data_IF_004139882585
#
_entry.id   IF_004139882585
#
_cell.length_a   1.000
_cell.length_b   1.000
_cell.length_c   1.000
_cell.angle_alpha   90.00
_cell.angle_beta   90.00
_cell.angle_gamma   90.00
#
_symmetry.space_group_name_H-M   'P 1'
#
loop_
_entity.id
_entity.type
_entity.pdbx_description
1 polymer ?
#
# COMPACT_ATOMS: atom_id res chain seq x y z
N UNK A 1 -2.96 18.14 -87.19
CA UNK A 1 -3.90 18.48 -86.66
C UNK A 1 -5.13 17.56 -86.39
N UNK A 2 -5.48 16.68 -87.47
CA UNK A 2 -6.61 16.14 -87.81
C UNK A 2 -6.37 14.94 -86.85
N UNK A 3 -5.34 14.63 -86.41
CA UNK A 3 -5.12 12.75 -85.54
C UNK A 3 -5.08 13.80 -83.97
N UNK A 4 -5.24 15.20 -83.31
CA UNK A 4 -4.94 15.10 -82.15
C UNK A 4 -6.56 15.67 -81.91
N UNK A 5 -7.45 16.11 -83.15
CA UNK A 5 -9.10 16.27 -82.39
C UNK A 5 -9.71 14.81 -82.94
N UNK A 6 -9.25 14.09 -82.99
CA UNK A 6 -9.91 12.83 -83.21
C UNK A 6 -9.68 12.24 -81.88
N UNK A 7 -8.30 11.90 -81.02
CA UNK A 7 -8.11 11.96 -80.25
C UNK A 7 -9.17 12.20 -79.30
N UNK A 8 -8.98 13.71 -79.35
CA UNK A 8 -10.10 14.73 -78.24
C UNK A 8 -11.77 14.45 -78.26
N UNK A 9 -12.04 14.01 -79.74
CA UNK A 9 -13.21 13.14 -79.97
C UNK A 9 -13.54 12.13 -79.23
N UNK A 10 -12.42 11.08 -79.17
CA UNK A 10 -12.93 9.56 -78.38
C UNK A 10 -12.43 9.76 -77.29
N UNK A 11 -11.77 10.40 -76.84
CA UNK A 11 -11.59 10.86 -75.08
C UNK A 11 -13.07 11.40 -74.43
N UNK A 12 -14.01 12.23 -74.72
CA UNK A 12 -14.94 13.10 -74.96
C UNK A 12 -16.16 11.74 -74.69
N UNK A 13 -16.16 10.79 -76.34
CA UNK A 13 -17.12 9.62 -76.03
C UNK A 13 -16.87 8.76 -75.28
N UNK A 14 -15.20 8.56 -74.50
CA UNK A 14 -15.74 7.58 -73.64
C UNK A 14 -16.08 7.93 -72.29
N UNK A 15 -15.95 9.24 -72.53
CA UNK A 15 -16.28 10.07 -71.29
C UNK A 15 -17.75 10.34 -70.70
N UNK A 16 -18.54 10.35 -71.97
CA UNK A 16 -19.95 10.08 -71.88
C UNK A 16 -20.20 8.75 -71.88
N UNK A 17 -19.80 7.49 -72.03
CA UNK A 17 -20.04 6.05 -71.98
C UNK A 17 -19.46 6.14 -70.62
N UNK A 18 -18.81 6.31 -69.99
CA UNK A 18 -18.62 6.40 -68.77
C UNK A 18 -19.48 6.75 -67.77
N UNK A 19 -19.91 7.79 -68.28
CA UNK A 19 -20.90 8.97 -67.64
C UNK A 19 -22.68 8.08 -67.10
N UNK A 20 -22.53 7.59 -69.03
CA UNK A 20 -23.78 6.56 -68.85
C UNK A 20 -24.18 5.47 -68.06
N UNK A 21 -22.67 4.64 -68.21
CA UNK A 21 -22.66 3.68 -67.23
C UNK A 21 -22.62 3.69 -65.98
N UNK A 22 -22.09 4.91 -65.59
CA UNK A 22 -21.85 5.33 -63.81
C UNK A 22 -23.54 5.22 -63.39
N UNK A 23 -24.41 6.18 -64.65
CA UNK A 23 -25.91 6.74 -64.38
C UNK A 23 -26.70 5.87 -64.34
N UNK A 24 -26.40 4.65 -64.99
CA UNK A 24 -27.27 3.13 -65.16
C UNK A 24 -26.65 2.02 -63.87
N UNK A 25 -25.73 2.30 -63.53
CA UNK A 25 -25.33 1.45 -61.83
C UNK A 25 -25.67 2.77 -60.99
N UNK A 26 -26.28 3.66 -60.94
CA UNK A 26 -27.03 4.29 -59.86
C UNK A 26 -28.39 3.91 -59.69
N UNK A 27 -29.17 3.03 -60.55
CA UNK A 27 -30.76 2.62 -60.57
C UNK A 27 -30.54 1.94 -58.77
N UNK A 28 -30.60 2.66 -57.80
CA UNK A 28 -31.73 1.90 -56.39
C UNK A 28 -32.75 1.27 -56.71
N UNK A 29 -32.83 0.11 -56.35
CA UNK A 29 -34.00 -0.54 -56.78
C UNK A 29 -35.67 -0.13 -57.02
N UNK A 30 -35.64 0.11 -57.70
CA UNK A 30 -37.59 1.03 -57.44
C UNK A 30 -38.01 0.80 -57.23
N UNK A 31 -37.93 -1.03 -57.01
CA UNK A 31 -38.82 -1.63 -55.80
C UNK A 31 -38.74 -1.77 -54.90
N UNK A 32 -38.02 -1.12 -54.12
CA UNK A 32 -37.39 -1.06 -52.56
C UNK A 32 -38.11 0.25 -52.33
N UNK A 33 -37.55 1.15 -53.06
CA UNK A 33 -38.25 2.59 -53.07
C UNK A 33 -39.81 2.47 -52.63
N UNK A 34 -40.42 2.07 -53.87
CA UNK A 34 -41.48 1.70 -53.80
C UNK A 34 -41.97 1.00 -52.60
N UNK A 35 -41.53 0.40 -52.32
CA UNK A 35 -42.17 -0.72 -51.01
C UNK A 35 -41.82 0.34 -49.78
N UNK A 36 -40.76 0.96 -49.72
CA UNK A 36 -40.38 1.71 -48.57
C UNK A 36 -41.74 2.65 -48.58
N UNK A 37 -41.92 3.16 -49.30
CA UNK A 37 -43.06 4.73 -49.94
C UNK A 37 -44.43 3.69 -49.50
N UNK A 38 -44.38 2.99 -49.84
CA UNK A 38 -46.16 2.17 -49.54
C UNK A 38 -46.14 1.95 -48.37
N UNK A 39 -45.29 0.89 -47.43
CA UNK A 39 -45.10 0.68 -45.60
C UNK A 39 -45.54 1.62 -45.05
N UNK A 40 -44.69 2.95 -45.74
CA UNK A 40 -44.50 4.15 -44.42
C UNK A 40 -45.76 5.30 -44.69
N UNK A 41 -46.31 4.95 -46.18
CA UNK A 41 -47.50 5.76 -46.07
C UNK A 41 -48.76 5.57 -45.30
N UNK A 42 -49.07 6.46 -44.32
CA UNK A 42 -49.88 6.21 -43.11
C UNK A 42 -49.84 5.47 -41.65
N UNK A 43 -48.10 4.80 -41.69
CA UNK A 43 -48.02 4.70 -40.54
C UNK A 43 -47.60 5.57 -39.40
N UNK A 44 -48.38 5.01 -38.57
CA UNK A 44 -48.22 6.37 -37.15
C UNK A 44 -47.21 5.03 -36.38
N UNK A 45 -46.26 5.57 -35.57
CA UNK A 45 -44.89 5.38 -35.34
C UNK A 45 -45.54 5.74 -33.63
N UNK A 46 -46.13 6.26 -33.60
CA UNK A 46 -46.51 6.98 -31.94
C UNK A 46 -47.57 5.76 -31.35
N UNK A 47 -47.70 4.69 -31.55
CA UNK A 47 -49.20 3.84 -31.38
C UNK A 47 -48.31 1.93 -31.60
N UNK A 48 -49.08 1.70 -30.62
CA UNK A 48 -48.85 0.27 -30.48
C UNK A 48 -49.13 -0.54 -32.20
N UNK A 49 -48.38 -1.38 -32.35
CA UNK A 49 -48.88 -2.47 -33.42
C UNK A 49 -49.64 -3.68 -33.49
N UNK A 50 -50.73 -3.03 -33.22
CA UNK A 50 -52.13 -4.40 -32.48
C UNK A 50 -53.35 -3.84 -33.27
N UNK A 51 -53.96 -5.04 -33.61
CA UNK A 51 -55.47 -5.01 -34.75
C UNK A 51 -56.54 -4.43 -33.12
N UNK A 52 -56.42 -4.98 -32.59
CA UNK A 52 -57.19 -4.76 -31.15
C UNK A 52 -56.11 -4.24 -29.86
N UNK A 53 -56.83 -3.36 -29.13
CA UNK A 53 -56.36 -2.84 -28.09
C UNK A 53 -56.34 -3.77 -26.79
N UNK A 54 -56.49 -5.03 -27.03
CA UNK A 54 -56.48 -5.75 -25.79
C UNK A 54 -55.75 -6.48 -26.37
N UNK A 55 -54.78 -6.56 -27.20
CA UNK A 55 -53.41 -7.53 -27.51
C UNK A 55 -52.43 -7.04 -27.46
N UNK A 56 -51.75 -7.73 -26.41
CA UNK A 56 -50.25 -7.51 -26.00
C UNK A 56 -49.45 -7.21 -27.13
N UNK A 57 -48.19 -6.71 -27.22
CA UNK A 57 -47.47 -6.90 -28.10
C UNK A 57 -46.50 -7.82 -27.47
N UNK A 58 -45.78 -8.79 -28.06
CA UNK A 58 -44.51 -9.75 -27.70
C UNK A 58 -43.47 -9.28 -28.00
N UNK A 59 -42.75 -8.65 -27.40
CA UNK A 59 -41.29 -8.21 -27.88
C UNK A 59 -40.12 -8.69 -27.06
N UNK A 60 -39.33 -9.91 -27.81
CA UNK A 60 -37.97 -10.08 -27.65
C UNK A 60 -36.70 -9.59 -27.39
N UNK A 61 -36.16 -9.65 -26.46
CA UNK A 61 -35.20 -8.87 -25.98
C UNK A 61 -33.99 -9.06 -26.04
N UNK A 62 -33.34 -8.94 -26.59
CA UNK A 62 -31.65 -9.50 -26.55
C UNK A 62 -30.17 -8.37 -26.65
N UNK A 63 -29.30 -8.18 -25.55
CA UNK A 63 -28.54 -7.50 -25.32
C UNK A 63 -26.96 -8.51 -25.59
N UNK A 64 -26.25 -7.81 -26.49
CA UNK A 64 -25.04 -8.25 -27.03
C UNK A 64 -24.09 -7.01 -26.82
N UNK A 65 -23.14 -7.53 -25.89
CA UNK A 65 -22.09 -6.61 -25.39
C UNK A 65 -20.91 -6.64 -25.86
N UNK A 66 -20.35 -5.64 -26.75
CA UNK A 66 -19.54 -5.77 -27.68
C UNK A 66 -17.83 -5.33 -27.33
N UNK A 67 -18.05 -3.99 -26.60
CA UNK A 67 -17.03 -3.49 -26.10
C UNK A 67 -17.36 -2.81 -24.59
N UNK A 68 -16.15 -2.79 -23.76
CA UNK A 68 -15.93 -2.18 -22.51
C UNK A 68 -15.05 -1.29 -22.58
N UNK A 69 -16.05 0.02 -23.22
CA UNK A 69 -15.08 1.96 -23.39
C UNK A 69 -14.20 2.30 -22.15
N UNK A 70 -14.66 2.43 -20.76
CA UNK A 70 -14.14 2.84 -19.75
C UNK A 70 -15.43 2.64 -18.49
N UNK A 71 -14.07 2.46 -17.61
CA UNK A 71 -14.97 2.22 -15.74
C UNK A 71 -14.60 3.06 -15.54
N UNK A 72 -15.13 4.19 -14.85
CA UNK A 72 -14.60 5.39 -14.09
C UNK A 72 -14.94 5.22 -12.95
N UNK A 73 -14.58 4.35 -11.56
CA UNK A 73 -14.68 4.34 -10.34
C UNK A 73 -15.02 5.33 -9.42
N UNK A 74 -13.93 6.92 -9.58
CA UNK A 74 -14.21 8.00 -9.20
C UNK A 74 -16.10 8.20 -9.13
N UNK A 75 -16.22 8.15 -10.31
CA UNK A 75 -17.72 9.05 -10.96
C UNK A 75 -18.90 7.56 -11.06
N UNK A 76 -18.25 6.87 -10.85
CA UNK A 76 -19.21 5.57 -10.50
C UNK A 76 -19.97 5.23 -11.85
N UNK A 77 -19.17 5.56 -12.70
CA UNK A 77 -20.25 5.66 -14.42
C UNK A 77 -19.05 4.46 -15.39
N UNK A 78 -19.97 3.38 -15.71
CA UNK A 78 -19.75 2.50 -16.98
C UNK A 78 -19.52 3.22 -18.35
N UNK A 79 -18.90 3.11 -19.16
CA UNK A 79 -19.11 3.20 -20.71
C UNK A 79 -19.07 1.80 -21.25
N UNK A 80 -20.38 1.26 -21.99
CA UNK A 80 -19.92 0.12 -22.94
C UNK A 80 -20.78 0.46 -24.49
N UNK A 81 -20.10 -0.22 -25.65
CA UNK A 81 -20.67 -0.56 -26.61
C UNK A 81 -21.53 -1.28 -26.36
N UNK A 82 -22.72 -1.78 -26.55
CA UNK A 82 -23.92 -2.81 -27.02
C UNK A 82 -24.54 -2.86 -28.34
N UNK A 83 -24.99 -3.84 -28.65
CA UNK A 83 -26.22 -3.92 -29.93
C UNK A 83 -27.43 -4.43 -28.88
N UNK A 84 -28.19 -3.86 -29.39
CA UNK A 84 -29.51 -4.44 -28.82
C UNK A 84 -30.30 -5.12 -30.02
N UNK A 85 -30.60 -6.12 -29.45
CA UNK A 85 -31.66 -7.19 -30.74
C UNK A 85 -33.04 -6.90 -30.19
N UNK A 86 -33.60 -6.72 -30.79
CA UNK A 86 -35.56 -6.31 -30.84
C UNK A 86 -36.17 -7.08 -31.70
N UNK A 87 -37.15 -7.89 -31.76
CA UNK A 87 -37.67 -8.51 -32.37
C UNK A 87 -39.13 -8.47 -32.00
N UNK A 88 -40.75 -8.03 -32.54
CA UNK A 88 -41.83 -7.72 -32.54
C UNK A 88 -42.15 -8.14 -33.98
N UNK A 89 -43.76 -8.17 -33.54
CA UNK A 89 -44.43 -8.35 -34.55
C UNK A 89 -45.08 -6.90 -34.89
N UNK A 90 -45.14 -6.58 -36.48
CA UNK A 90 -46.18 -5.08 -36.38
C UNK A 90 -46.74 -5.73 -37.93
N UNK A 91 -48.21 -6.01 -37.89
CA UNK A 91 -49.25 -5.89 -38.93
C UNK A 91 -49.19 -5.06 -39.88
N UNK A 92 -49.41 -3.96 -39.62
CA UNK A 92 -49.20 -2.61 -40.46
C UNK A 92 -47.84 -2.81 -41.43
N UNK A 93 -46.48 -3.37 -41.04
CA UNK A 93 -45.46 -3.82 -42.16
C UNK A 93 -45.66 -4.88 -42.85
N UNK A 94 -47.06 -5.37 -43.20
CA UNK A 94 -46.79 -6.69 -44.25
C UNK A 94 -46.77 -6.40 -45.52
N UNK A 95 -46.06 -7.13 -46.66
CA UNK A 95 -46.14 -6.79 -48.12
C UNK A 95 -45.99 -8.39 -48.64
N UNK A 96 -46.42 -8.28 -49.73
CA UNK A 96 -46.13 -9.73 -50.90
C UNK A 96 -44.77 -9.66 -51.27
N UNK A 97 -44.17 -10.57 -51.11
CA UNK A 97 -42.54 -10.26 -52.03
C UNK A 97 -43.04 -10.66 -53.55
N UNK A 98 -43.65 -10.90 -53.96
CA UNK A 98 -43.95 -11.37 -55.72
C UNK A 98 -44.86 -9.70 -56.12
N UNK A 99 -45.00 -8.64 -54.99
CA UNK A 99 -45.48 -7.74 -55.61
C UNK A 99 -44.33 -6.14 -55.84
N UNK A 100 -43.09 -7.07 -55.11
CA UNK A 100 -42.15 -5.84 -54.94
C UNK A 100 -40.99 -6.55 -55.36
N UNK A 101 -40.71 -6.87 -56.49
CA UNK A 101 -39.41 -7.81 -57.17
C UNK A 101 -38.59 -9.21 -56.45
N UNK A 102 -39.45 -9.52 -55.21
CA UNK A 102 -39.01 -10.95 -54.61
C UNK A 102 -38.15 -10.10 -53.48
N UNK A 103 -38.02 -8.77 -52.98
CA UNK A 103 -37.90 -8.23 -51.79
C UNK A 103 -38.44 -9.22 -49.98
N UNK A 104 -37.69 -10.03 -50.21
CA UNK A 104 -38.30 -10.71 -48.66
C UNK A 104 -37.72 -9.85 -47.25
N UNK A 105 -36.46 -9.16 -47.32
CA UNK A 105 -35.75 -8.59 -46.39
C UNK A 105 -35.66 -7.24 -46.43
N UNK A 106 -36.36 -6.32 -46.12
CA UNK A 106 -35.75 -4.60 -45.92
C UNK A 106 -35.28 -4.50 -44.90
N UNK A 107 -33.79 -3.29 -45.45
CA UNK A 107 -32.66 -2.86 -44.09
C UNK A 107 -33.37 -1.07 -44.55
N UNK A 108 -33.66 -0.97 -42.89
CA UNK A 108 -34.23 0.45 -42.49
C UNK A 108 -33.41 1.48 -41.48
N UNK A 109 -33.13 2.73 -41.40
CA UNK A 109 -32.49 2.86 -40.45
C UNK A 109 -33.67 3.10 -39.46
N UNK A 110 -33.28 2.98 -38.14
CA UNK A 110 -33.97 3.01 -37.04
C UNK A 110 -34.99 4.11 -36.54
N UNK A 111 -34.67 5.27 -37.48
CA UNK A 111 -35.67 6.80 -37.42
C UNK A 111 -36.74 6.31 -37.74
N UNK A 112 -36.87 5.66 -38.91
CA UNK A 112 -38.50 5.13 -39.37
C UNK A 112 -39.65 5.13 -38.74
N UNK A 113 -38.62 3.63 -37.65
CA UNK A 113 -39.93 2.89 -36.93
C UNK A 113 -40.36 3.73 -35.75
N UNK A 114 -39.97 4.87 -35.60
CA UNK A 114 -40.04 5.74 -34.27
C UNK A 114 -39.59 5.64 -32.74
N UNK A 115 -40.23 5.92 -31.61
CA UNK A 115 -39.98 5.53 -30.47
C UNK A 115 -40.81 4.72 -29.95
N UNK A 116 -40.78 3.68 -30.36
CA UNK A 116 -41.38 2.87 -29.70
C UNK A 116 -40.74 1.99 -28.36
N UNK A 117 -39.64 2.30 -28.76
CA UNK A 117 -38.53 1.51 -27.47
C UNK A 117 -37.85 3.15 -27.19
N UNK A 118 -38.12 3.33 -26.22
CA UNK A 118 -37.56 4.92 -25.57
C UNK A 118 -36.55 3.80 -24.10
N UNK A 119 -34.96 3.61 -24.73
CA UNK A 119 -34.31 2.76 -23.49
C UNK A 119 -34.49 3.92 -22.57
N UNK A 120 -34.19 4.05 -21.82
CA UNK A 120 -33.62 4.56 -20.65
C UNK A 120 -33.07 3.89 -20.35
N UNK A 121 -31.46 3.94 -20.59
CA UNK A 121 -29.91 3.15 -20.24
C UNK A 121 -29.39 4.11 -18.85
N UNK A 122 -29.91 3.80 -17.55
CA UNK A 122 -29.25 4.44 -16.75
C UNK A 122 -28.54 3.30 -16.24
N UNK A 123 -27.26 3.09 -16.58
CA UNK A 123 -25.80 2.73 -15.76
C UNK A 123 -25.90 3.30 -14.56
N UNK A 124 -26.39 2.95 -13.60
CA UNK A 124 -25.31 3.08 -12.27
C UNK A 124 -24.31 1.67 -11.95
N UNK A 125 -23.44 1.46 -11.26
CA UNK A 125 -22.86 0.81 -11.04
C UNK A 125 -23.71 -0.90 -10.60
N UNK A 126 -24.49 -0.44 -9.95
CA UNK A 126 -25.81 -1.48 -9.47
C UNK A 126 -27.31 -1.00 -9.99
N UNK A 127 -27.09 -1.05 -11.03
CA UNK A 127 -28.77 -0.70 -11.62
C UNK A 127 -29.36 -0.86 -12.96
N UNK A 128 -30.76 -1.18 -12.79
CA UNK A 128 -31.60 -2.27 -13.82
C UNK A 128 -31.63 -0.84 -14.76
N UNK A 129 -32.28 -1.58 -15.79
CA UNK A 129 -32.80 -0.66 -17.30
C UNK A 129 -34.51 -0.57 -17.25
N UNK A 130 -35.03 0.06 -16.77
CA UNK A 130 -36.42 0.28 -16.93
C UNK A 130 -36.94 0.64 -18.18
N UNK A 131 -37.52 0.34 -18.82
CA UNK A 131 -38.48 0.59 -19.62
C UNK A 131 -39.59 1.18 -19.58
N UNK A 132 -40.25 2.23 -19.49
CA UNK A 132 -41.03 3.19 -19.03
C UNK A 132 -42.41 3.46 -19.24
N UNK A 133 -42.85 3.27 -20.79
CA UNK A 133 -43.64 4.06 -21.42
C UNK A 133 -45.10 3.07 -21.52
N UNK A 134 -44.95 1.76 -21.73
CA UNK A 134 -45.52 0.88 -21.48
C UNK A 134 -45.94 -0.39 -20.48
N UNK A 135 -47.30 -0.58 -19.97
CA UNK A 135 -47.39 -1.28 -18.78
C UNK A 135 -47.19 -2.87 -19.62
N UNK A 136 -47.13 -4.02 -18.85
CA UNK A 136 -47.19 -5.23 -18.93
C UNK A 136 -48.10 -6.11 -19.43
N UNK A 137 -49.50 -5.53 -19.59
CA UNK A 137 -50.39 -5.40 -20.15
C UNK A 137 -51.10 -5.05 -21.75
N UNK A 138 -49.98 -4.17 -21.96
CA UNK A 138 -49.50 -3.79 -23.21
C UNK A 138 -48.16 -4.45 -23.76
N UNK A 139 -47.61 -4.59 -23.56
CA UNK A 139 -46.26 -5.37 -24.12
C UNK A 139 -45.87 -6.20 -23.31
N UNK A 140 -45.52 -7.39 -23.59
CA UNK A 140 -44.80 -8.19 -23.47
C UNK A 140 -43.57 -8.36 -23.64
N UNK A 141 -42.19 -8.39 -22.41
CA UNK A 141 -41.44 -9.17 -22.66
C UNK A 141 -40.78 -10.24 -22.68
N UNK A 142 -40.02 -10.81 -23.51
CA UNK A 142 -39.31 -12.02 -23.51
C UNK A 142 -37.91 -12.42 -23.83
N UNK A 143 -37.22 -13.04 -23.38
CA UNK A 143 -35.21 -13.07 -23.42
C UNK A 143 -35.52 -13.97 -25.12
N UNK A 144 -34.43 -12.93 -26.22
CA UNK A 144 -34.17 -13.38 -27.21
C UNK A 144 -33.87 -15.04 -27.31
N UNK A 145 -34.49 -15.51 -28.20
CA UNK A 145 -33.96 -17.20 -28.15
C UNK A 145 -34.20 -17.79 -27.11
N UNK A 146 -34.79 -17.26 -25.79
CA UNK A 146 -34.75 -18.03 -24.65
C UNK A 146 -33.77 -18.10 -24.11
N UNK A 147 -32.11 -17.06 -24.27
CA UNK A 147 -31.28 -16.95 -23.77
C UNK A 147 -31.44 -16.04 -22.39
N UNK A 148 -30.80 -16.45 -21.30
CA UNK A 148 -30.72 -15.67 -20.02
C UNK A 148 -29.45 -15.25 -20.04
N UNK A 149 -29.16 -15.28 -20.76
CA UNK A 149 -27.37 -14.51 -20.67
C UNK A 149 -27.24 -13.16 -21.69
N UNK A 150 -26.56 -12.32 -21.57
CA UNK A 150 -25.75 -11.01 -22.64
C UNK A 150 -24.86 -11.60 -23.43
N UNK A 151 -25.15 -11.86 -25.09
CA UNK A 151 -24.44 -12.37 -26.15
C UNK A 151 -22.91 -11.81 -26.23
N UNK A 152 -21.64 -12.72 -26.09
CA UNK A 152 -20.77 -12.21 -26.07
C UNK A 152 -19.98 -12.61 -27.28
N UNK A 153 -20.67 -13.34 -28.45
CA UNK A 153 -20.08 -13.41 -30.01
C UNK A 153 -19.27 -12.53 -30.31
N UNK A 154 -19.39 -10.82 -30.45
CA UNK A 154 -18.80 -9.79 -30.94
C UNK A 154 -17.87 -8.94 -30.17
N UNK A 155 -17.36 -9.91 -28.79
CA UNK A 155 -17.07 -9.00 -27.58
C UNK A 155 -15.17 -8.80 -27.90
N UNK A 156 -15.25 -7.69 -27.62
CA UNK A 156 -13.80 -6.95 -27.64
C UNK A 156 -13.30 -7.34 -26.11
N UNK A 157 -12.11 -8.30 -26.30
CA UNK A 157 -11.34 -8.44 -24.92
C UNK A 157 -11.01 -7.22 -24.15
N UNK A 158 -11.25 -6.66 -23.50
CA UNK A 158 -10.08 -5.67 -22.55
C UNK A 158 -9.46 -5.53 -21.76
N UNK A 159 -8.31 -4.88 -21.82
CA UNK A 159 -6.70 -4.53 -21.59
C UNK A 159 -6.62 -5.03 -20.32
N UNK A 160 -7.80 -4.19 -19.38
CA UNK A 160 -7.66 -3.37 -18.13
C UNK A 160 -9.18 -4.38 -17.63
N UNK A 161 -10.32 -5.00 -17.62
CA UNK A 161 -11.09 -5.78 -17.41
C UNK A 161 -11.34 -7.12 -17.62
N UNK A 162 -11.82 -8.27 -16.77
CA UNK A 162 -12.30 -9.63 -17.32
C UNK A 162 -13.97 -9.75 -17.35
N UNK A 163 -14.29 -10.04 -17.86
CA UNK A 163 -15.99 -10.44 -17.13
C UNK A 163 -15.79 -12.11 -16.96
N UNK A 164 -16.39 -12.25 -16.06
CA UNK A 164 -16.79 -13.36 -15.28
C UNK A 164 -18.19 -14.14 -15.61
N UNK A 165 -19.78 -13.30 -15.26
CA UNK A 165 -20.46 -13.61 -15.54
C UNK A 165 -21.11 -12.72 -16.18
N UNK A 166 -22.37 -12.97 -17.02
CA UNK A 166 -23.35 -11.96 -17.84
C UNK A 166 -24.76 -12.89 -17.63
N UNK A 167 -25.27 -13.00 -16.97
CA UNK A 167 -26.47 -13.21 -16.58
C UNK A 167 -27.62 -12.06 -17.12
N UNK A 168 -29.01 -12.66 -17.51
CA UNK A 168 -30.10 -12.00 -17.63
C UNK A 168 -31.40 -12.52 -16.93
N UNK A 169 -31.66 -11.77 -16.40
CA UNK A 169 -32.99 -12.33 -15.46
C UNK A 169 -34.63 -11.70 -16.34
N UNK A 170 -35.53 -11.98 -16.67
CA UNK A 170 -36.90 -11.64 -16.79
C UNK A 170 -37.78 -11.63 -15.51
N UNK A 171 -37.89 -9.83 -15.22
CA UNK A 171 -38.64 -9.94 -14.05
C UNK A 171 -40.24 -9.68 -14.07
N UNK A 172 -41.08 -10.41 -13.66
CA UNK A 172 -42.59 -10.26 -13.12
C UNK A 172 -43.36 -9.95 -12.13
N UNK A 173 -43.76 -8.55 -12.37
CA UNK A 173 -43.94 -8.07 -10.96
C UNK A 173 -45.72 -8.27 -10.96
N UNK A 174 -46.33 -9.53 -10.28
CA UNK A 174 -47.55 -8.98 -10.07
C UNK A 174 -47.87 -8.54 -9.08
N UNK A 175 -48.69 -7.62 -9.41
CA UNK A 175 -48.89 -6.29 -8.31
C UNK A 175 -50.90 -6.48 -8.60
N UNK A 176 -51.69 -5.12 -8.03
CA UNK A 176 -53.07 -4.74 -8.32
C UNK A 176 -53.10 -3.99 -9.53
N UNK A 177 -52.53 -4.14 -10.57
CA UNK A 177 -52.73 -3.37 -11.24
C UNK A 177 -51.58 -2.35 -11.60
N UNK A 178 -51.23 -1.98 -13.18
CA UNK A 178 -51.10 -2.87 -13.93
C UNK A 178 -49.75 -3.83 -13.86
N UNK A 179 -49.46 -4.90 -14.63
CA UNK A 179 -48.53 -5.46 -14.27
C UNK A 179 -47.39 -4.98 -15.00
N UNK A 180 -45.75 -4.74 -14.28
CA UNK A 180 -44.82 -4.44 -14.93
C UNK A 180 -43.91 -5.81 -15.01
N UNK A 181 -43.11 -5.65 -16.33
CA UNK A 181 -42.44 -6.54 -16.89
C UNK A 181 -40.61 -5.70 -17.61
N UNK A 182 -39.67 -6.67 -16.28
CA UNK A 182 -38.90 -5.55 -16.76
C UNK A 182 -37.60 -6.67 -16.81
N UNK A 183 -36.55 -6.76 -18.33
CA UNK A 183 -35.06 -7.52 -18.13
C UNK A 183 -34.10 -6.65 -17.89
N UNK A 184 -33.86 -7.45 -16.88
CA UNK A 184 -31.76 -6.98 -15.97
C UNK A 184 -30.93 -7.96 -16.59
N UNK A 185 -30.33 -7.08 -17.25
CA UNK A 185 -28.98 -7.87 -17.47
C UNK A 185 -27.59 -7.11 -16.50
N UNK A 186 -27.19 -8.03 -16.22
CA UNK A 186 -26.22 -8.30 -15.23
C UNK A 186 -24.93 -8.02 -16.05
N UNK A 187 -23.67 -7.54 -16.05
CA UNK A 187 -22.38 -7.87 -16.38
C UNK A 187 -21.44 -7.50 -15.45
N UNK A 188 -20.79 -8.97 -14.72
CA UNK A 188 -19.92 -9.14 -13.48
C UNK A 188 -18.50 -8.98 -14.14
N UNK A 189 -17.76 -8.56 -13.80
CA UNK A 189 -16.64 -7.87 -14.54
C UNK A 189 -15.40 -7.66 -13.62
N UNK A 190 -13.99 -8.23 -13.58
CA UNK A 190 -13.12 -7.96 -12.52
C UNK A 190 -11.97 -7.23 -13.10
N UNK A 191 -11.84 -6.95 -12.40
CA UNK A 191 -10.23 -5.93 -12.75
C UNK A 191 -9.15 -6.91 -13.09
N UNK A 192 -7.81 -6.28 -14.39
CA UNK A 192 -6.86 -7.42 -14.32
C UNK A 192 -5.85 -6.48 -13.23
N UNK A 193 -4.95 -7.46 -12.25
CA UNK A 193 -4.11 -6.89 -11.31
C UNK A 193 -2.61 -6.25 -11.70
N UNK A 194 -2.36 -7.02 -12.80
CA UNK A 194 -0.70 -6.62 -13.11
C UNK A 194 -0.49 -5.02 -12.71
N UNK A 195 -1.72 -4.01 -13.19
CA UNK A 195 -0.90 -2.86 -13.56
C UNK A 195 -0.86 -2.34 -12.29
N UNK A 196 -2.21 -2.49 -11.33
CA UNK A 196 -2.32 -1.85 -9.82
C UNK A 196 -1.57 -2.90 -9.01
N UNK A 197 -1.27 -3.36 -9.18
CA UNK A 197 0.00 -4.61 -8.80
C UNK A 197 1.28 -4.14 -8.70
N UNK A 198 1.56 -3.54 -9.81
CA UNK A 198 3.16 -2.78 -10.25
C UNK A 198 3.44 -1.63 -9.67
N UNK A 199 2.92 -0.62 -10.22
CA UNK A 199 2.58 0.43 -9.90
C UNK A 199 2.02 1.37 -8.55
N UNK A 200 1.26 0.84 -8.10
CA UNK A 200 0.75 1.27 -6.93
C UNK A 200 1.02 0.06 -5.41
N UNK A 201 1.05 -0.91 -6.12
CA UNK A 201 1.31 -1.65 -4.34
C UNK A 201 2.40 -1.99 -4.27
N UNK A 202 3.46 -2.55 -5.56
CA UNK A 202 5.10 -3.04 -4.93
C UNK A 202 6.06 -1.19 -4.65
N UNK A 203 5.60 -0.06 -5.34
CA UNK A 203 5.82 1.06 -4.51
C UNK A 203 5.29 0.74 -3.28
N UNK A 204 4.23 1.15 -2.92
CA UNK A 204 4.14 1.49 -0.98
C UNK A 204 4.53 0.23 -0.69
N UNK A 205 4.81 -0.81 -0.74
CA UNK A 205 5.04 -1.93 -0.16
C UNK A 205 6.71 -1.70 0.08
N UNK A 206 7.16 -1.06 -0.89
CA UNK A 206 8.66 -1.00 -0.77
C UNK A 206 9.09 0.37 0.10
N UNK A 207 8.12 1.51 0.29
CA UNK A 207 8.14 2.65 0.93
C UNK A 207 8.05 2.52 2.26
N UNK A 208 7.17 1.54 2.56
CA UNK A 208 6.90 0.88 3.89
C UNK A 208 7.81 0.12 4.72
N UNK A 209 8.97 -0.80 3.62
CA UNK A 209 9.80 -1.57 4.38
C UNK A 209 11.31 -0.91 4.54
N UNK A 210 11.14 0.64 3.54
CA UNK A 210 12.28 1.74 3.93
C UNK A 210 11.93 2.32 5.10
N UNK A 211 10.77 2.51 5.57
CA UNK A 211 10.00 3.37 7.32
C UNK A 211 11.34 2.50 8.36
N UNK A 212 11.43 0.87 7.81
CA UNK A 212 11.64 -0.11 8.96
C UNK A 212 13.55 0.24 8.93
N UNK A 213 13.87 0.21 7.42
CA UNK A 213 15.30 0.82 7.67
C UNK A 213 15.75 2.25 8.58
N UNK A 214 14.97 2.49 8.60
CA UNK A 214 15.19 4.04 9.51
C UNK A 214 16.10 3.69 10.52
N UNK A 215 15.79 2.33 11.55
CA UNK A 215 16.43 2.19 12.64
C UNK A 215 17.77 1.25 12.60
N UNK A 216 17.97 1.21 11.32
CA UNK A 216 19.02 0.50 11.12
C UNK A 216 20.17 1.77 11.05
N UNK A 217 20.02 3.12 11.03
CA UNK A 217 20.89 3.96 10.97
C UNK A 217 21.30 4.30 11.89
N UNK A 218 22.69 4.36 12.29
CA UNK A 218 23.04 5.11 13.70
C UNK A 218 22.63 6.04 13.80
N UNK A 219 22.13 6.47 15.27
CA UNK A 219 22.17 7.95 15.47
C UNK A 219 22.88 8.78 15.23
N UNK A 220 24.23 8.76 15.35
CA UNK A 220 25.33 9.96 14.95
C UNK A 220 24.97 9.82 13.63
N UNK A 221 24.73 9.70 12.46
CA UNK A 221 24.77 9.99 11.25
C UNK A 221 24.01 11.56 10.98
N UNK A 222 23.09 11.71 11.98
CA UNK A 222 22.54 13.38 11.87
C UNK A 222 21.03 13.27 10.92
N UNK A 223 21.66 11.87 9.72
CA UNK A 223 20.58 12.20 8.19
C UNK A 223 19.47 11.45 8.60
N UNK A 224 19.22 10.49 9.46
CA UNK A 224 18.05 9.34 10.46
C UNK A 224 16.89 9.84 10.14
N UNK A 225 16.60 11.78 11.17
CA UNK A 225 15.14 11.79 10.79
C UNK A 225 14.90 12.89 9.13
N UNK A 226 16.00 12.88 8.57
CA UNK A 226 16.10 13.38 7.08
C UNK A 226 15.28 12.37 6.40
N UNK A 227 16.13 10.71 6.48
CA UNK A 227 15.44 10.10 5.74
C UNK A 227 13.75 9.93 5.86
N UNK A 228 13.45 9.45 7.64
CA UNK A 228 11.97 9.32 8.17
C UNK A 228 11.29 10.66 7.67
N UNK A 229 11.64 11.85 7.29
CA UNK A 229 10.63 13.53 6.72
C UNK A 229 10.39 12.41 5.43
N UNK A 230 11.37 12.18 4.46
CA UNK A 230 11.53 11.95 2.92
C UNK A 230 10.45 10.69 2.58
N UNK A 231 10.94 10.05 3.28
CA UNK A 231 9.77 8.20 3.09
C UNK A 231 8.33 9.05 3.50
N UNK A 232 7.98 9.66 4.39
CA UNK A 232 6.85 10.32 4.73
C UNK A 232 5.95 11.05 3.72
N UNK A 233 7.43 11.87 3.11
CA UNK A 233 6.36 12.84 2.27
C UNK A 233 6.56 11.79 1.18
N UNK A 234 7.27 10.86 0.59
CA UNK A 234 6.80 9.85 -0.32
C UNK A 234 5.33 9.00 0.01
N UNK A 235 5.30 8.96 0.78
CA UNK A 235 3.92 8.62 1.17
C UNK A 235 2.64 9.63 1.27
N UNK A 236 3.04 10.56 1.42
CA UNK A 236 2.40 11.45 1.61
C UNK A 236 1.32 11.89 -0.30
N UNK A 237 2.69 11.65 -1.28
CA UNK A 237 2.41 11.70 -2.52
C UNK A 237 1.20 10.79 -2.97
N UNK A 238 1.77 9.59 -2.56
CA UNK A 238 1.61 8.22 -2.80
C UNK A 238 -0.23 8.78 -2.62
N UNK A 239 -0.50 8.90 -1.20
CA UNK A 239 -1.70 9.03 -1.10
C UNK A 239 -2.28 9.70 -1.47
N UNK A 240 -2.05 10.89 -2.20
CA UNK A 240 -2.72 12.12 -3.20
C UNK A 240 -2.72 11.58 -4.45
N UNK A 241 -2.31 10.70 -4.61
CA UNK A 241 -2.57 10.15 -5.67
C UNK A 241 -3.66 9.23 -6.38
N UNK A 242 -3.37 8.33 -4.70
CA UNK A 242 -4.60 7.50 -4.85
C UNK A 242 -6.04 7.80 -4.48
N UNK A 243 -6.04 9.13 -3.75
CA UNK A 243 -6.92 9.50 -3.58
C UNK A 243 -7.83 10.40 -4.94
N UNK A 244 -6.84 10.70 -5.98
CA UNK A 244 -7.40 11.11 -7.40
C UNK A 244 -7.63 9.95 -7.95
N UNK A 245 -7.66 8.52 -7.72
CA UNK A 245 -8.17 7.42 -8.51
C UNK A 245 -9.51 6.88 -7.45
N UNK A 246 -9.28 7.26 -6.50
CA UNK A 246 -10.43 6.25 -5.36
C UNK A 246 -11.98 7.24 -5.42
N UNK A 247 -13.12 6.56 -5.53
CA UNK A 247 -14.14 7.34 -5.21
C UNK A 247 -14.10 8.25 -3.95
N UNK A 248 -14.80 8.99 -3.61
CA UNK A 248 -15.38 9.83 -2.42
C UNK A 248 -16.24 8.74 -1.57
N UNK A 249 -15.73 7.21 -0.90
CA UNK A 249 -17.12 6.79 -0.46
C UNK A 249 -16.89 7.06 0.91
N UNK A 250 -17.93 7.28 1.76
CA UNK A 250 -17.91 7.01 3.44
C UNK A 250 -18.11 5.37 3.53
N UNK A 251 -18.88 4.76 2.94
CA UNK A 251 -19.14 3.54 2.61
C UNK A 251 -18.05 2.46 3.44
N UNK A 252 -17.55 2.37 3.01
CA UNK A 252 -16.15 0.91 2.67
C UNK A 252 -14.79 1.94 2.68
N UNK A 253 -14.01 1.94 3.28
CA UNK A 253 -12.41 2.13 2.92
C UNK A 253 -11.76 1.09 2.07
N UNK A 254 -11.78 1.70 0.79
CA UNK A 254 -10.77 0.70 -0.12
C UNK A 254 -9.43 -0.34 0.60
N UNK A 255 -9.38 -1.26 0.05
CA UNK A 255 -7.26 -2.07 0.61
C UNK A 255 -6.58 -0.80 0.82
N UNK A 256 -6.27 -0.34 -0.99
CA UNK A 256 -4.82 0.43 -0.53
C UNK A 256 -5.00 1.48 0.14
N UNK A 257 -5.98 2.41 0.44
CA UNK A 257 -6.43 3.21 0.98
C UNK A 257 -5.63 2.51 2.86
N UNK A 258 -6.94 1.46 3.37
CA UNK A 258 -6.04 0.41 4.49
C UNK A 258 -4.57 0.61 4.87
N UNK A 259 -4.32 0.15 3.66
CA UNK A 259 -2.72 0.28 3.74
C UNK A 259 -1.82 1.49 3.84
N UNK A 260 -2.31 2.18 3.00
CA UNK A 260 -1.62 3.37 3.08
C UNK A 260 -1.66 4.27 4.65
N UNK A 261 -2.84 4.24 5.23
CA UNK A 261 -3.44 4.74 6.20
C UNK A 261 -2.30 3.57 7.65
N UNK A 262 -2.29 2.58 7.23
CA UNK A 262 -1.45 1.50 8.10
C UNK A 262 -0.24 2.41 8.64
N UNK A 263 0.48 2.67 6.90
CA UNK A 263 1.96 2.54 6.46
C UNK A 263 2.47 3.92 7.13
N UNK A 264 1.17 5.03 6.99
CA UNK A 264 1.32 6.63 7.35
C UNK A 264 1.56 6.45 8.72
N UNK A 265 0.44 5.98 9.46
CA UNK A 265 0.69 6.02 10.82
C UNK A 265 1.44 5.10 11.41
N UNK A 266 2.49 4.00 11.08
CA UNK A 266 3.94 3.56 10.94
C UNK A 266 4.86 4.19 11.11
N UNK A 267 4.69 5.09 9.85
CA UNK A 267 6.02 5.95 9.92
C UNK A 267 5.98 6.81 10.88
N UNK A 268 4.63 7.66 10.83
CA UNK A 268 5.02 8.67 12.30
C UNK A 268 5.60 7.96 13.69
N UNK A 269 4.91 6.96 13.75
CA UNK A 269 5.44 6.59 15.19
C UNK A 269 6.84 6.60 15.05
N UNK A 270 7.57 6.07 14.35
CA UNK A 270 8.77 5.59 13.09
C UNK A 270 9.40 7.07 13.52
N UNK A 271 9.20 8.30 13.27
CA UNK A 271 10.10 9.54 13.22
C UNK A 271 10.24 9.97 14.89
N UNK A 272 8.65 9.71 15.44
CA UNK A 272 8.41 10.21 16.96
C UNK A 272 9.31 9.09 17.66
N UNK A 273 9.48 8.01 17.60
CA UNK A 273 10.80 7.64 18.45
C UNK A 273 11.91 7.61 17.90
N UNK A 274 12.43 7.90 16.55
CA UNK A 274 13.52 8.42 15.95
C UNK A 274 13.95 10.02 16.88
N UNK A 275 12.84 10.83 16.79
CA UNK A 275 13.32 12.10 17.66
C UNK A 275 13.66 11.87 19.23
N UNK A 276 12.94 10.07 19.90
CA UNK A 276 13.51 10.15 21.32
C UNK A 276 14.90 9.39 21.26
N UNK A 277 14.59 8.32 20.20
CA UNK A 277 16.40 8.08 20.38
C UNK A 277 17.62 8.91 20.41
N UNK A 278 16.97 10.03 19.12
CA UNK A 278 18.35 11.07 19.21
C UNK A 278 18.31 11.82 20.18
N UNK A 279 17.66 12.55 20.73
CA UNK A 279 17.44 13.38 22.00
C UNK A 279 18.30 12.34 23.17
N UNK A 280 18.36 10.85 23.09
CA UNK A 280 19.07 9.78 24.29
C UNK A 280 20.37 9.89 23.47
N UNK A 281 21.08 9.59 22.91
CA UNK A 281 21.68 9.47 22.07
C UNK A 281 22.93 10.91 22.45
N UNK A 282 22.30 12.02 21.87
CA UNK A 282 23.33 12.89 22.52
C UNK A 282 22.93 13.43 24.38
N UNK A 283 22.70 12.77 24.63
CA UNK A 283 22.80 12.78 26.68
C UNK A 283 23.66 13.07 26.89
N UNK A 284 24.65 14.00 27.93
CA UNK A 284 25.72 13.80 28.57
C UNK A 284 25.33 13.97 30.48
N UNK A 285 26.67 13.55 30.95
CA UNK A 285 26.29 13.35 32.06
C UNK A 285 26.49 15.06 32.88
N UNK A 286 26.41 15.78 32.61
CA UNK A 286 26.21 17.45 32.54
C UNK A 286 24.84 17.79 32.89
N UNK A 287 24.17 17.07 31.97
CA UNK A 287 22.47 16.99 31.80
C UNK A 287 21.78 16.22 32.55
N UNK A 288 21.93 15.00 32.37
CA UNK A 288 21.10 14.07 32.85
C UNK A 288 22.09 12.86 33.85
N UNK A 289 21.42 12.75 34.85
CA UNK A 289 22.08 11.35 35.76
C UNK A 289 21.69 10.00 35.08
N UNK A 290 21.60 9.47 34.65
CA UNK A 290 21.47 7.93 34.27
C UNK A 290 20.52 7.19 35.56
N UNK A 291 19.33 6.96 34.98
CA UNK A 291 18.37 5.95 36.63
C UNK A 291 18.91 4.39 36.17
N UNK A 292 18.81 4.00 37.28
CA UNK A 292 19.33 2.46 37.76
C UNK A 292 18.57 1.77 37.10
N UNK A 293 17.07 2.17 36.68
CA UNK A 293 16.10 1.31 36.36
C UNK A 293 16.71 1.27 34.58
N UNK A 294 17.30 2.57 33.94
CA UNK A 294 17.51 2.31 32.52
C UNK A 294 18.55 1.71 32.56
N UNK A 295 19.42 1.65 33.36
CA UNK A 295 20.88 1.18 33.21
C UNK A 295 20.21 -0.49 33.62
N UNK A 296 19.77 -1.02 34.15
CA UNK A 296 19.34 -2.67 34.36
C UNK A 296 18.81 -2.73 33.33
N UNK A 297 17.69 -2.28 32.99
CA UNK A 297 16.77 -2.71 31.52
C UNK A 297 17.73 -3.05 29.98
N UNK A 298 18.40 -1.65 29.89
CA UNK A 298 18.73 -1.45 28.67
C UNK A 298 20.28 -1.84 28.24
N UNK A 299 21.20 -1.56 29.81
CA UNK A 299 22.45 -2.57 29.64
C UNK A 299 22.52 -3.91 29.73
N UNK A 300 21.36 -3.75 30.44
CA UNK A 300 21.66 -5.84 31.15
C UNK A 300 20.51 -6.59 30.56
N UNK A 301 19.41 -6.77 30.54
CA UNK A 301 18.60 -7.50 29.68
C UNK A 301 18.17 -7.48 28.82
N UNK A 302 18.23 -5.89 27.93
CA UNK A 302 17.68 -6.08 26.70
C UNK A 302 18.87 -6.28 25.83
N UNK A 303 20.21 -6.33 26.08
CA UNK A 303 21.35 -6.46 24.77
C UNK A 303 21.02 -8.22 25.02
N UNK A 304 21.27 -9.21 26.27
CA UNK A 304 21.32 -9.93 26.12
C UNK A 304 19.95 -10.53 25.48
N UNK A 305 19.17 -10.54 25.86
CA UNK A 305 17.38 -10.74 24.42
C UNK A 305 17.66 -10.74 23.31
N UNK A 306 18.38 -9.50 22.75
CA UNK A 306 18.51 -8.47 21.19
C UNK A 306 20.36 -9.61 20.76
N UNK A 307 20.69 -10.21 21.54
CA UNK A 307 22.03 -11.22 21.10
C UNK A 307 23.07 -10.33 20.77
N UNK A 308 23.12 -9.22 21.86
CA UNK A 308 24.04 -7.87 21.16
C UNK A 308 25.67 -8.06 22.54
N UNK A 309 26.80 -7.71 21.72
CA UNK A 309 28.18 -8.25 22.64
C UNK A 309 28.44 -6.99 22.96
N UNK A 310 28.62 -6.56 23.88
CA UNK A 310 29.27 -5.23 23.95
C UNK A 310 31.02 -5.20 23.37
N UNK A 311 31.60 -3.89 23.30
CA UNK A 311 32.67 -3.84 23.09
C UNK A 311 33.79 -4.59 24.64
N UNK A 312 35.09 -4.93 24.02
CA UNK A 312 35.42 -5.92 24.75
C UNK A 312 35.89 -4.67 26.17
N UNK A 313 36.61 -3.36 25.89
CA UNK A 313 37.11 -2.48 26.89
C UNK A 313 36.07 -1.96 27.59
N UNK A 314 34.16 -1.60 27.02
CA UNK A 314 33.15 -1.21 28.08
C UNK A 314 33.22 -2.63 28.78
N UNK A 315 33.23 -3.61 28.67
CA UNK A 315 33.17 -4.73 29.33
C UNK A 315 34.07 -5.33 30.57
N UNK A 316 35.37 -5.00 30.32
CA UNK A 316 36.16 -5.01 31.45
C UNK A 316 36.30 -3.64 32.23
N UNK A 317 35.81 -2.60 31.81
CA UNK A 317 35.47 -1.34 32.49
C UNK A 317 34.35 -1.61 34.04
N UNK A 318 33.42 -2.21 33.08
CA UNK A 318 32.40 -2.52 33.93
C UNK A 318 32.46 -3.67 35.11
N UNK A 319 33.13 -4.47 34.51
CA UNK A 319 33.36 -5.62 35.52
C UNK A 319 34.62 -5.39 36.92
N UNK A 320 35.03 -3.88 36.47
CA UNK A 320 36.29 -3.71 37.91
C UNK A 320 35.08 -2.57 38.51
N UNK A 321 34.23 -1.98 37.75
CA UNK A 321 33.27 -0.98 38.52
C UNK A 321 32.09 -1.53 39.15
N UNK A 322 31.98 -3.20 39.06
CA UNK A 322 31.08 -3.83 39.82
C UNK A 322 31.58 -5.03 40.81
N UNK A 323 32.35 -4.66 41.62
CA UNK A 323 32.97 -5.93 42.34
C UNK A 323 32.03 -6.91 43.33
N UNK A 324 31.11 -7.57 42.91
CA UNK A 324 30.09 -8.26 43.56
C UNK A 324 29.04 -9.38 42.59
N UNK A 325 29.27 -8.19 41.57
CA UNK A 325 28.34 -9.21 40.76
C UNK A 325 28.59 -10.41 39.80
N UNK A 326 28.72 -11.88 40.82
CA UNK A 326 29.44 -12.86 40.24
C UNK A 326 29.07 -13.10 38.40
N UNK A 327 29.96 -13.10 37.96
CA UNK A 327 30.29 -13.28 36.58
C UNK A 327 29.56 -14.61 35.97
N UNK A 328 28.29 -14.32 34.99
CA UNK A 328 27.64 -15.32 35.15
C UNK A 328 28.60 -16.58 33.95
N UNK A 329 28.89 -17.65 34.28
CA UNK A 329 29.45 -18.69 33.48
C UNK A 329 29.02 -18.41 31.73
N UNK A 330 30.57 -18.40 31.42
CA UNK A 330 30.19 -18.01 29.76
C UNK A 330 30.13 -19.58 29.39
N UNK A 331 29.24 -19.67 28.49
CA UNK A 331 29.32 -20.91 27.45
C UNK A 331 30.19 -21.30 26.56
N UNK A 332 30.99 -20.06 25.93
CA UNK A 332 32.06 -19.87 24.65
C UNK A 332 33.31 -19.79 25.72
N UNK A 333 34.53 -20.15 25.80
CA UNK A 333 35.86 -19.42 26.07
C UNK A 333 36.56 -19.79 27.45
N UNK A 334 37.46 -20.74 27.37
CA UNK A 334 38.42 -20.82 28.73
C UNK A 334 39.24 -19.42 28.78
N UNK A 335 39.86 -18.98 30.22
CA UNK A 335 40.55 -18.05 29.95
C UNK A 335 41.72 -17.51 29.61
N UNK A 336 42.31 -18.94 28.71
CA UNK A 336 43.20 -18.97 27.82
C UNK A 336 43.84 -18.19 26.87
N UNK A 337 42.42 -17.58 26.12
CA UNK A 337 42.13 -16.68 24.99
C UNK A 337 42.41 -14.85 24.91
N UNK A 338 43.23 -14.45 25.83
CA UNK A 338 43.95 -13.26 26.53
C UNK A 338 45.16 -13.26 26.12
N UNK A 339 44.91 -12.23 24.94
CA UNK A 339 46.41 -12.19 23.83
C UNK A 339 47.66 -11.73 24.98
N UNK A 340 48.37 -12.05 25.09
CA UNK A 340 49.62 -11.93 26.15
C UNK A 340 50.07 -10.07 26.01
N UNK A 341 49.84 -9.56 24.96
CA UNK A 341 50.03 -8.36 24.74
C UNK A 341 49.22 -7.37 25.76
N UNK A 342 48.19 -7.82 25.88
CA UNK A 342 47.69 -6.71 27.35
C UNK A 342 47.61 -7.24 28.38
N UNK A 343 48.59 -8.55 29.16
CA UNK A 343 49.30 -8.62 30.36
C UNK A 343 50.44 -7.89 30.65
N UNK A 344 51.06 -7.62 29.61
CA UNK A 344 52.33 -6.45 29.79
C UNK A 344 52.06 -5.06 30.17
N UNK A 345 50.83 -4.53 29.37
CA UNK A 345 50.57 -3.10 29.65
C UNK A 345 49.66 -2.76 30.68
N UNK A 346 48.98 -4.26 31.24
CA UNK A 346 48.36 -4.12 32.62
C UNK A 346 49.54 -4.27 33.59
N UNK A 347 50.32 -5.25 33.66
CA UNK A 347 51.73 -5.43 34.76
C UNK A 347 52.37 -4.19 34.83
N UNK A 348 52.29 -2.82 33.66
CA UNK A 348 52.64 -2.19 33.35
C UNK A 348 52.66 -0.25 34.35
N UNK A 349 51.48 -0.96 33.93
CA UNK A 349 50.18 0.06 35.25
C UNK A 349 49.98 0.05 36.45
N UNK A 350 49.99 -1.41 36.87
CA UNK A 350 50.23 -1.79 38.29
C UNK A 350 50.99 -1.77 38.65
N UNK A 351 52.48 -1.75 38.08
CA UNK A 351 53.43 -1.28 38.48
C UNK A 351 54.04 0.34 39.71
N UNK A 352 53.52 1.16 38.42
CA UNK A 352 53.51 2.42 38.18
C UNK A 352 52.51 3.28 39.78
N UNK A 353 51.25 2.59 39.65
CA UNK A 353 50.41 2.90 40.76
C UNK A 353 50.65 2.13 42.08
N UNK A 354 51.94 1.14 42.17
CA UNK A 354 51.98 0.37 43.04
C UNK A 354 52.91 1.34 43.52
N UNK A 355 54.34 2.02 42.90
CA UNK A 355 55.26 2.98 43.61
C UNK A 355 55.03 3.69 44.18
N UNK A 356 53.22 4.69 43.55
CA UNK A 356 53.33 6.00 44.05
C UNK A 356 51.95 5.55 45.16
N UNK A 357 51.45 4.61 45.67
CA UNK A 357 51.30 3.98 46.79
C UNK A 357 51.77 3.89 47.84
N UNK A 358 53.02 3.20 48.02
CA UNK A 358 53.75 2.68 48.63
C UNK A 358 54.71 4.22 49.21
N UNK A 359 54.76 5.18 48.83
CA UNK A 359 55.23 6.59 49.47
C UNK A 359 54.56 7.28 50.62
N UNK A 360 52.61 6.63 50.84
CA UNK A 360 51.74 7.04 51.71
C UNK A 360 51.22 5.90 52.79
N UNK A 361 52.44 4.62 52.28
CA UNK A 361 52.06 3.62 53.44
C UNK A 361 53.41 3.61 54.80
N UNK A 362 53.44 4.08 55.90
CA UNK A 362 53.88 4.19 57.03
C UNK A 362 53.45 2.90 57.81
N UNK A 363 54.73 2.02 58.14
CA UNK A 363 54.30 0.79 58.35
C UNK A 363 53.75 0.12 59.96
N UNK A 364 53.42 1.44 60.43
CA UNK A 364 53.07 1.07 62.03
C UNK A 364 51.44 1.68 62.50
N UNK A 365 50.68 1.42 61.50
CA UNK A 365 49.11 1.70 61.88
C UNK A 365 48.19 -0.22 62.32
N UNK A 366 48.97 -0.80 62.93
CA UNK A 366 48.33 -2.05 63.09
C UNK A 366 46.72 -1.73 63.79
N UNK A 367 45.29 -1.73 63.59
CA UNK A 367 44.43 -1.74 63.72
C UNK A 367 43.74 -3.05 63.94
N UNK A 368 43.66 -3.34 65.01
CA UNK A 368 43.44 -4.89 65.53
C UNK A 368 41.63 -4.80 65.74
N UNK A 369 41.38 -4.81 64.62
CA UNK A 369 39.66 -5.35 64.36
C UNK A 369 39.44 -6.97 65.43
N UNK A 370 39.04 -6.80 66.63
CA UNK A 370 38.59 -8.05 67.29
C UNK A 370 36.86 -7.39 66.54
N UNK A 371 36.08 -8.58 66.52
CA UNK A 371 34.52 -8.58 66.36
C UNK A 371 34.12 -9.22 67.27
N UNK A 372 33.04 -8.45 68.56
CA UNK A 372 32.28 -9.04 69.36
C UNK A 372 31.30 -7.72 70.03
N UNK A 373 30.08 -8.10 69.96
CA UNK A 373 29.17 -8.21 70.70
C UNK A 373 29.17 -7.52 72.42
N UNK A 374 27.76 -6.44 72.16
CA UNK A 374 27.45 -6.56 73.51
C UNK A 374 27.91 -5.06 74.18
N UNK A 375 26.65 -4.56 74.69
CA UNK A 375 26.23 -3.30 76.02
C UNK A 375 27.04 -3.18 76.82
N UNK A 376 26.98 -1.91 76.83
CA UNK A 376 27.94 -1.75 78.43
C UNK A 376 27.83 0.09 78.62
N UNK A 377 27.00 0.73 79.18
CA UNK A 377 27.27 2.43 79.56
C UNK A 377 28.28 2.53 80.30
N UNK A 378 29.33 3.41 80.24
CA UNK A 378 30.55 3.36 80.66
C UNK A 378 31.42 4.77 80.71
N UNK A 379 31.08 5.96 81.24
CA UNK A 379 31.89 7.19 81.36
C UNK A 379 33.18 6.88 81.60
N UNK A 380 34.08 7.13 80.95
CA UNK A 380 35.72 7.04 81.36
C UNK A 380 36.85 7.78 80.75
N UNK A 381 36.65 9.18 80.79
CA UNK A 381 38.07 10.00 80.33
C UNK A 381 39.66 9.11 80.31
N UNK A 382 39.77 8.87 78.75
CA UNK A 382 41.48 9.07 79.18
C UNK A 382 41.82 9.48 77.95
N UNK A 383 42.67 10.56 78.75
CA UNK A 383 43.90 11.80 77.96
C UNK A 383 44.96 10.60 77.19
N UNK A 384 44.96 10.20 75.80
CA UNK A 384 45.88 10.33 74.62
C UNK A 384 47.03 11.43 74.75
N UNK A 385 48.02 11.01 75.92
CA UNK A 385 49.25 11.71 75.85
C UNK A 385 49.92 11.84 74.86
N UNK A 386 50.26 13.44 74.00
CA UNK A 386 50.81 13.51 73.20
C UNK A 386 52.56 13.41 73.15
N UNK A 387 52.89 12.18 72.93
CA UNK A 387 54.56 12.10 72.94
C UNK A 387 54.54 12.51 71.25
N UNK A 388 54.86 14.02 71.48
CA UNK A 388 55.77 14.49 70.37
C UNK A 388 57.24 13.95 70.10
N UNK A 389 56.76 12.41 68.89
CA UNK A 389 57.94 11.94 67.98
C UNK A 389 57.97 13.20 66.86
N UNK A 390 59.27 13.41 67.07
CA UNK A 390 59.95 14.04 65.76
C UNK A 390 59.38 13.81 64.39
N UNK A 391 58.18 13.51 63.71
CA UNK A 391 58.11 12.93 62.54
C UNK A 391 58.61 13.96 61.33
N UNK A 392 60.15 13.67 60.96
CA UNK A 392 60.72 14.12 59.62
C UNK A 392 60.00 14.04 58.60
N UNK A 393 58.71 14.91 58.41
CA UNK A 393 58.09 15.59 57.61
C UNK A 393 58.90 16.11 56.44
N UNK A 394 59.23 15.58 55.22
CA UNK A 394 60.15 15.49 54.26
C UNK A 394 59.53 16.72 54.08
N UNK A 395 60.09 17.84 54.08
CA UNK A 395 59.64 19.37 53.55
C UNK A 395 59.87 18.69 52.30
N UNK A 396 58.86 18.71 51.80
CA UNK A 396 58.97 18.93 50.21
C UNK A 396 59.67 20.17 49.84
N UNK A 397 60.51 20.70 48.87
CA UNK A 397 60.21 21.69 48.50
C UNK A 397 59.40 22.38 47.98
N UNK A 398 59.12 24.27 48.09
CA UNK A 398 57.45 24.29 47.64
C UNK A 398 57.56 24.43 46.31
N UNK A 399 58.81 24.34 45.74
CA UNK A 399 58.28 23.67 44.05
C UNK A 399 57.90 22.52 43.93
N UNK A 400 58.52 20.91 44.61
CA UNK A 400 58.04 20.14 44.60
C UNK A 400 56.24 19.88 45.16
N UNK A 401 55.93 20.70 46.25
CA UNK A 401 54.67 20.89 46.54
C UNK A 401 53.69 21.24 45.61
N UNK A 402 53.91 21.93 44.83
CA UNK A 402 53.21 22.86 43.74
C UNK A 402 53.28 21.60 42.35
N UNK A 403 54.42 20.91 41.91
CA UNK A 403 54.34 19.83 41.06
C UNK A 403 52.98 19.07 41.41
N UNK A 404 53.30 18.33 42.74
CA UNK A 404 52.70 17.44 43.31
C UNK A 404 51.06 17.68 43.10
N UNK A 405 50.73 19.07 43.30
CA UNK A 405 49.32 19.80 43.92
C UNK A 405 48.94 19.83 41.79
N UNK A 406 50.13 20.17 40.94
CA UNK A 406 49.49 20.20 39.60
C UNK A 406 49.12 19.11 38.54
N UNK A 407 49.85 17.55 39.08
CA UNK A 407 49.89 16.12 39.02
C UNK A 407 48.83 15.85 39.55
N UNK A 408 48.36 15.80 40.54
CA UNK A 408 46.96 16.06 41.29
C UNK A 408 45.32 16.15 41.15
N UNK A 409 46.11 17.61 40.43
CA UNK A 409 44.60 18.33 39.64
C UNK A 409 44.63 17.69 38.33
N UNK A 410 46.03 17.79 37.17
CA UNK A 410 46.01 16.26 35.51
C UNK A 410 45.14 15.59 36.02
N UNK A 411 45.40 14.82 37.12
CA UNK A 411 44.77 13.18 37.53
C UNK A 411 43.24 13.50 37.98
N UNK A 412 43.12 14.40 38.66
CA UNK A 412 41.57 14.24 39.08
C UNK A 412 40.63 14.89 37.52
N UNK A 413 41.39 15.50 36.66
CA UNK A 413 40.79 16.29 35.19
C UNK A 413 40.07 14.97 34.29
N UNK A 414 41.78 13.92 34.16
CA UNK A 414 41.45 13.10 33.35
C UNK A 414 40.81 12.09 34.26
N UNK A 415 40.58 11.84 35.10
CA UNK A 415 39.00 11.08 35.86
C UNK A 415 37.82 11.70 35.56
N UNK A 416 37.84 12.94 35.72
CA UNK A 416 36.22 13.07 35.24
C UNK A 416 35.66 13.12 34.06
N UNK A 417 36.95 13.32 32.97
CA UNK A 417 36.97 13.54 31.43
C UNK A 417 36.34 11.96 31.45
N UNK A 418 37.66 10.98 31.99
CA UNK A 418 36.82 9.35 31.45
C UNK A 418 35.33 9.44 32.14
N UNK A 419 35.09 9.65 33.39
CA UNK A 419 33.52 9.44 33.64
C UNK A 419 32.44 9.97 32.83
N UNK A 420 33.19 10.96 32.21
CA UNK A 420 32.54 11.79 31.42
C UNK A 420 32.19 11.05 29.76
N UNK A 421 33.49 10.64 29.35
CA UNK A 421 32.85 9.37 28.24
C UNK A 421 32.19 8.27 28.44
N UNK A 422 32.56 7.68 29.14
CA UNK A 422 31.85 6.78 29.78
C UNK A 422 30.03 6.64 29.58
N UNK A 423 29.95 7.84 30.93
CA UNK A 423 28.08 8.33 30.70
C UNK A 423 28.14 8.18 29.49
N UNK A 424 28.31 9.03 28.50
CA UNK A 424 27.99 8.98 27.30
C UNK A 424 28.21 7.98 26.51
N UNK A 425 29.59 7.10 26.61
CA UNK A 425 29.08 6.18 25.60
C UNK A 425 28.17 4.99 26.23
N UNK A 426 27.66 5.15 27.05
CA UNK A 426 26.70 4.56 28.26
C UNK A 426 25.66 4.66 27.57
N UNK A 427 24.87 6.32 27.12
CA UNK A 427 23.82 6.34 26.52
C UNK A 427 24.10 6.13 25.11
N UNK A 428 24.79 6.36 24.18
CA UNK A 428 25.09 6.11 22.79
C UNK A 428 24.34 4.38 23.18
N UNK A 429 24.99 3.85 23.90
CA UNK A 429 24.77 2.37 23.49
C UNK A 429 23.61 2.03 24.17
N UNK A 430 22.64 2.35 24.64
CA UNK A 430 21.22 2.87 25.30
C UNK A 430 20.35 2.95 23.99
N UNK A 431 20.88 4.06 23.40
CA UNK A 431 20.28 4.29 22.44
C UNK A 431 20.49 3.50 20.90
N UNK A 432 21.67 2.65 20.53
CA UNK A 432 21.73 1.36 19.77
C UNK A 432 21.04 0.33 20.40
N UNK A 433 20.60 -0.13 21.70
CA UNK A 433 19.87 -1.38 21.93
C UNK A 433 18.24 -0.37 21.52
N UNK A 434 17.64 0.55 21.87
CA UNK A 434 16.35 0.57 21.25
C UNK A 434 16.45 0.77 19.96
N UNK A 435 17.02 1.34 19.40
CA UNK A 435 17.14 1.23 18.00
C UNK A 435 17.20 -0.62 17.29
N UNK A 436 18.02 -1.58 17.89
CA UNK A 436 17.84 -2.60 17.42
C UNK A 436 16.75 -3.05 17.52
N UNK A 437 15.74 -3.26 19.09
CA UNK A 437 14.63 -2.98 20.00
C UNK A 437 13.60 -2.92 18.42
N UNK A 438 13.78 -1.26 18.25
CA UNK A 438 12.60 -1.17 17.36
C UNK A 438 12.40 -1.56 15.61
N UNK A 439 13.72 -1.58 15.36
CA UNK A 439 14.08 -2.51 13.87
C UNK A 439 13.45 -3.80 14.28
N UNK A 440 13.48 -5.00 14.70
CA UNK A 440 12.46 -6.04 15.23
C UNK A 440 11.24 -5.91 15.47
N UNK A 441 10.92 -4.77 16.16
CA UNK A 441 9.53 -4.64 16.81
C UNK A 441 8.99 -4.02 15.03
N UNK A 442 9.16 -3.07 14.57
CA UNK A 442 8.64 -2.21 13.79
C UNK A 442 8.51 -3.41 12.30
N UNK A 443 9.56 -4.10 11.94
CA UNK A 443 9.77 -5.62 11.33
C UNK A 443 8.73 -6.15 11.07
N UNK A 444 8.61 -6.87 11.90
CA UNK A 444 7.53 -7.98 12.55
C UNK A 444 6.16 -7.01 12.23
N UNK A 445 5.84 -5.96 12.87
CA UNK A 445 4.67 -5.47 12.79
C UNK A 445 4.68 -4.78 11.16
N UNK A 446 5.12 -4.33 10.59
CA UNK A 446 5.35 -3.96 9.10
C UNK A 446 5.07 -5.72 8.14
N UNK A 447 5.62 -6.58 8.25
CA UNK A 447 5.84 -7.45 7.55
C UNK A 447 4.13 -8.33 7.83
N UNK A 448 4.23 -8.74 9.34
CA UNK A 448 2.53 -9.38 9.49
C UNK A 448 1.51 -7.96 8.83
N UNK A 449 1.34 -6.56 9.41
CA UNK A 449 0.52 -5.78 8.98
C UNK A 449 0.22 -5.66 7.24
N UNK A 450 1.43 -5.77 6.05
CA UNK A 450 1.17 -5.94 4.85
C UNK A 450 0.69 -7.30 4.51
N UNK A 451 1.12 -8.13 4.96
CA UNK A 451 0.64 -9.27 4.92
C UNK A 451 -0.59 -9.44 5.11
N UNK A 452 -0.95 -9.48 6.40
CA UNK A 452 -3.01 -9.04 6.76
C UNK A 452 -3.49 -8.46 5.78
N UNK A 453 -2.96 -7.16 5.44
CA UNK A 453 -3.86 -6.78 4.67
C UNK A 453 -4.12 -7.19 3.15
N UNK A 454 -2.81 -7.93 2.50
CA UNK A 454 -2.70 -8.08 1.28
C UNK A 454 -3.94 -9.05 1.22
N UNK A 455 -3.93 -9.92 1.96
CA UNK A 455 -4.44 -11.16 2.62
C UNK A 455 -6.04 -11.11 2.39
N UNK A 456 -6.42 -9.48 3.09
CA UNK A 456 -7.91 -9.45 2.95
C UNK A 456 -8.41 -9.28 1.55
N UNK A 457 -7.55 -9.52 0.66
CA UNK A 457 -7.97 -9.11 -0.65
C UNK A 457 -8.91 -10.26 -1.61
N UNK A 458 -9.91 -10.42 -1.67
CA UNK A 458 -10.47 -11.43 -2.07
C UNK A 458 -9.81 -11.92 -3.82
N UNK A 459 -9.66 -12.81 -3.80
CA UNK A 459 -9.61 -13.22 -5.93
C UNK A 459 -8.50 -12.73 -6.25
N UNK A 460 -7.45 -12.54 -5.26
CA UNK A 460 -6.10 -11.77 -5.71
C UNK A 460 -4.63 -12.61 -6.44
N UNK A 461 -5.31 -14.34 -6.51
CA UNK A 461 -4.55 -15.23 -6.60
C UNK A 461 -5.23 -15.76 -8.19
N UNK A 462 -6.76 -15.68 -8.38
CA UNK A 462 -7.45 -16.58 -9.08
C UNK A 462 -7.43 -15.63 -10.86
N UNK A 463 -6.96 -17.11 -11.55
CA UNK A 463 -6.89 -16.48 -12.61
C UNK A 463 -8.07 -16.70 -13.42
N UNK A 464 -8.78 -16.07 -14.68
CA UNK A 464 -9.64 -16.08 -15.24
C UNK A 464 -9.14 -16.54 -16.46
N UNK A 465 -10.08 -17.57 -17.33
CA UNK A 465 -9.99 -17.92 -18.63
C UNK A 465 -10.95 -16.99 -19.38
N UNK A 466 -10.70 -15.67 -19.79
CA UNK A 466 -11.73 -15.01 -20.91
C UNK A 466 -11.98 -15.54 -22.02
N UNK A 467 -11.20 -16.85 -22.49
CA UNK A 467 -11.36 -17.10 -23.99
C UNK A 467 -12.54 -18.16 -23.64
N UNK A 468 -12.78 -18.98 -22.44
CA UNK A 468 -13.75 -19.98 -22.35
C UNK A 468 -14.91 -19.35 -22.09
N UNK A 469 -14.98 -17.94 -21.27
CA UNK A 469 -16.25 -17.76 -20.50
C UNK A 469 -16.56 -17.04 -22.38
N UNK A 470 -16.18 -16.04 -23.46
CA UNK A 470 -16.35 -15.84 -24.00
C UNK A 470 -17.05 -17.09 -24.86
N UNK A 471 -16.55 -18.10 -24.74
CA UNK A 471 -16.88 -19.33 -25.58
C UNK A 471 -18.18 -19.77 -25.35
N UNK A 472 -18.58 -19.80 -23.79
CA UNK A 472 -20.08 -20.56 -23.33
C UNK A 472 -21.19 -19.15 -23.28
N UNK A 473 -20.85 -17.82 -23.47
CA UNK A 473 -21.26 -17.34 -23.59
C UNK A 473 -21.84 -16.60 -24.84
N UNK A 474 -21.50 -17.40 -25.60
CA UNK A 474 -21.44 -17.26 -27.36
C UNK A 474 -22.72 -17.31 -27.57
N UNK A 475 -23.52 -16.25 -28.36
CA UNK A 475 -24.60 -16.43 -28.96
C UNK A 475 -24.94 -16.82 -30.19
N UNK A 476 -24.91 -18.79 -30.34
CA UNK A 476 -24.64 -19.26 -31.40
C UNK A 476 -26.37 -19.46 -31.36
#
# INVERSE_FOLDING_TARGET
MHLMMWKASAARLLSLFLISYLILIGNCSEDEERLVRDLFRGYNKLIRPVQNMTEKVDVRFGLAFVQLINVNEKNQIMKSNVWLRLVWNDYQLQWDEADYGGIAVLRLPLIKFGNLILFYLITNLHHEVWIVDFNGDQVSLALYNNKNFVDLSDYWKSGTWDIIEVPAYLNIYEGNHPTETDITFYIIIRRKTLFYTVNLILPTVLISFLCVLVFYLPAEAGEKVTLGISILLSLVVFLLLVSKILPPTSLVLPLIAKYLLFTFIMNTVSILVTVVIINWNFRGPRTHRMPSWIRTVFLNYLPAMLLMKRPRKTRLRWMMEMPGMGVPPHPYGSPADIPKHISSIESQSKVEVMELSDLHHHPNCKINRKPNSDLGVGMGGDSCRRESESSDSILLSPEASKATEAVEFIAEHLRNEDLYIQTREDWKYVAMVIDRLQLYMFFIVTTAGTIGILMDAPHIFEYVDQDRIIEIYRGK
#
